data_IF_989227206311
#
_entry.id   IF_989227206311
#
_cell.length_a   1.000
_cell.length_b   1.000
_cell.length_c   1.000
_cell.angle_alpha   90.00
_cell.angle_beta   90.00
_cell.angle_gamma   90.00
#
_symmetry.space_group_name_H-M   'P 1'
#
loop_
_entity.id
_entity.type
_entity.pdbx_description
1 polymer ?
#
# COMPACT_ATOMS: atom_id res chain seq x y z
N UNK A 1 -5.73 43.37 7.03
CA UNK A 1 -5.22 42.46 6.32
C UNK A 1 -4.40 41.33 6.73
N UNK A 2 -2.41 41.81 6.38
CA UNK A 2 -1.50 40.66 7.61
C UNK A 2 -2.29 39.65 8.92
N UNK A 3 -3.48 40.43 9.86
CA UNK A 3 -3.54 40.13 11.08
C UNK A 3 -4.37 38.93 10.93
N UNK A 4 -5.98 39.08 9.90
CA UNK A 4 -6.21 38.37 9.66
C UNK A 4 -5.80 37.12 9.02
N UNK A 5 -4.72 36.84 7.95
CA UNK A 5 -3.92 35.70 7.35
C UNK A 5 -3.70 34.86 8.08
N UNK A 6 -2.60 35.89 9.38
CA UNK A 6 -2.06 35.40 10.18
C UNK A 6 -3.03 34.05 11.38
N UNK A 7 -4.27 34.95 11.82
CA UNK A 7 -5.07 34.16 12.13
C UNK A 7 -5.46 32.99 11.69
N UNK A 8 -5.52 33.15 10.00
CA UNK A 8 -6.04 32.09 9.03
C UNK A 8 -5.62 31.00 9.58
N UNK A 9 -3.95 31.37 9.17
CA UNK A 9 -3.27 30.04 9.31
C UNK A 9 -2.75 29.63 10.18
N UNK A 10 -2.80 30.19 11.27
CA UNK A 10 -2.85 29.41 13.03
C UNK A 10 -3.90 28.55 13.01
N UNK A 11 -5.53 29.01 12.41
CA UNK A 11 -6.49 28.32 12.94
C UNK A 11 -6.80 26.68 12.13
N UNK A 12 -6.17 27.25 10.54
CA UNK A 12 -5.98 26.36 10.01
C UNK A 12 -4.20 25.12 10.37
N UNK A 13 -3.61 25.30 10.94
CA UNK A 13 -2.15 24.55 11.35
C UNK A 13 -3.43 24.04 12.89
N UNK A 14 -3.81 24.88 13.78
CA UNK A 14 -4.83 24.06 15.08
C UNK A 14 -5.24 22.80 14.49
N UNK A 15 -6.26 23.16 13.64
CA UNK A 15 -7.03 22.11 13.02
C UNK A 15 -6.52 20.86 12.51
N UNK A 16 -5.32 21.72 11.67
CA UNK A 16 -4.93 19.92 11.08
C UNK A 16 -3.93 19.48 12.08
N UNK A 17 -3.26 19.58 13.42
CA UNK A 17 -3.04 19.00 14.65
C UNK A 17 -4.02 18.39 15.21
N UNK A 18 -5.09 18.59 15.01
CA UNK A 18 -6.15 18.28 15.87
C UNK A 18 -7.16 17.24 15.17
N UNK A 19 -6.41 17.04 13.86
CA UNK A 19 -7.09 16.40 12.96
C UNK A 19 -6.28 15.19 13.16
N UNK A 20 -4.64 15.67 13.10
CA UNK A 20 -3.42 14.35 13.03
C UNK A 20 -3.95 13.73 14.49
N UNK A 21 -3.80 14.71 15.98
CA UNK A 21 -4.23 13.80 16.53
C UNK A 21 -5.14 13.03 17.08
N UNK A 22 -6.24 12.78 16.36
CA UNK A 22 -7.40 12.02 16.46
C UNK A 22 -7.64 11.12 15.08
N UNK A 23 -6.38 10.89 14.30
CA UNK A 23 -6.60 9.90 13.41
C UNK A 23 -6.25 8.81 13.67
N UNK A 24 -7.37 7.70 13.14
CA UNK A 24 -6.85 6.06 13.87
C UNK A 24 -5.42 5.96 13.52
N UNK A 25 -4.78 4.92 14.56
CA UNK A 25 -3.52 4.43 14.44
C UNK A 25 -3.74 3.29 12.86
N UNK A 26 -4.84 2.56 12.93
CA UNK A 26 -4.56 1.35 12.12
C UNK A 26 -6.33 1.27 11.59
N UNK A 27 -5.91 1.03 10.10
CA UNK A 27 -6.97 0.10 9.52
C UNK A 27 -6.77 -1.04 8.94
N UNK A 28 -7.80 -1.94 9.19
CA UNK A 28 -7.50 -3.61 8.72
C UNK A 28 -8.39 -3.79 7.80
N UNK A 29 -8.15 -4.22 6.79
CA UNK A 29 -9.45 -5.00 5.71
C UNK A 29 -9.18 -6.01 5.28
N UNK A 30 -9.94 -6.65 5.33
CA UNK A 30 -9.97 -8.23 4.68
C UNK A 30 -11.55 -9.17 5.35
N UNK A 31 -11.28 -10.08 4.83
CA UNK A 31 -12.81 -11.37 4.74
C UNK A 31 -12.09 -12.31 6.32
N UNK A 32 -12.81 -12.36 6.67
CA UNK A 32 -12.92 -13.06 7.85
C UNK A 32 -13.69 -14.44 7.93
N UNK A 33 -12.75 -15.89 7.92
CA UNK A 33 -12.52 -17.16 7.12
C UNK A 33 -13.65 -18.22 8.13
N UNK A 34 -13.95 -18.92 7.79
CA UNK A 34 -14.53 -19.84 8.44
C UNK A 34 -13.19 -21.02 7.95
N UNK A 35 -12.31 -21.27 9.09
CA UNK A 35 -11.63 -22.87 9.02
C UNK A 35 -12.04 -23.80 9.11
N UNK A 36 -12.81 -25.14 7.92
CA UNK A 36 -13.11 -26.29 8.81
C UNK A 36 -11.65 -27.24 8.95
N UNK A 37 -11.49 -27.94 10.18
CA UNK A 37 -10.01 -28.82 10.22
C UNK A 37 -10.95 -29.92 10.88
N UNK A 38 -10.50 -31.18 9.92
CA UNK A 38 -10.97 -32.50 10.30
C UNK A 38 -11.50 -32.67 11.47
N UNK A 39 -10.57 -32.82 12.29
CA UNK A 39 -10.51 -32.94 13.96
C UNK A 39 -11.37 -31.79 14.95
N UNK A 40 -11.27 -30.52 14.38
CA UNK A 40 -11.17 -29.70 15.40
C UNK A 40 -12.63 -28.12 14.91
N UNK A 41 -12.92 -28.84 14.64
CA UNK A 41 -14.67 -27.86 13.89
C UNK A 41 -14.30 -27.08 13.32
N UNK A 42 -15.22 -25.87 13.22
CA UNK A 42 -14.99 -24.87 12.67
C UNK A 42 -14.61 -24.01 13.23
N UNK A 43 -13.30 -23.17 12.84
CA UNK A 43 -12.81 -21.96 13.41
C UNK A 43 -12.81 -20.79 12.41
N UNK A 44 -12.67 -19.56 13.13
CA UNK A 44 -12.54 -18.18 12.57
C UNK A 44 -10.95 -18.36 11.97
N UNK A 45 -10.93 -17.78 10.75
CA UNK A 45 -9.63 -17.76 10.44
C UNK A 45 -9.11 -16.50 9.43
N UNK A 46 -8.38 -16.55 8.30
CA UNK A 46 -8.32 -15.05 7.27
C UNK A 46 -6.96 -14.26 8.22
N UNK A 47 -6.26 -13.42 7.08
CA UNK A 47 -5.20 -12.72 7.73
C UNK A 47 -5.78 -11.71 8.44
N UNK A 48 -6.87 -11.14 7.89
CA UNK A 48 -7.70 -10.44 8.93
C UNK A 48 -7.69 -10.50 10.66
N UNK A 49 -7.70 -11.64 11.15
CA UNK A 49 -8.17 -12.43 11.92
C UNK A 49 -7.22 -12.34 13.60
N UNK A 50 -5.86 -12.81 12.59
CA UNK A 50 -4.33 -12.86 12.73
C UNK A 50 -4.11 -11.82 12.91
N UNK A 51 -3.87 -10.62 12.28
CA UNK A 51 -3.67 -9.43 12.31
C UNK A 51 -4.31 -8.57 13.57
N UNK A 52 -5.60 -9.12 13.20
CA UNK A 52 -6.92 -8.38 14.68
C UNK A 52 -5.81 -8.89 16.31
N UNK A 53 -5.46 -10.21 16.50
CA UNK A 53 -5.00 -10.77 17.36
C UNK A 53 -3.56 -9.90 17.69
N UNK A 54 -3.08 -10.20 17.24
CA UNK A 54 -1.60 -8.99 17.11
C UNK A 54 -1.71 -7.90 17.18
N UNK A 55 -2.73 -7.40 17.07
CA UNK A 55 -3.00 -5.26 17.25
C UNK A 55 -3.24 -5.21 18.38
N UNK A 56 -4.84 -6.33 18.93
CA UNK A 56 -5.00 -6.32 20.62
C UNK A 56 -3.84 -6.96 21.44
N UNK A 57 -2.83 -7.92 21.23
CA UNK A 57 -1.74 -7.59 21.85
C UNK A 57 -0.55 -6.83 21.83
N UNK A 58 -0.65 -5.61 20.98
CA UNK A 58 0.09 -4.37 20.85
C UNK A 58 -0.60 -3.48 21.63
N UNK A 59 -1.98 -3.90 22.35
CA UNK A 59 -2.80 -2.90 22.81
C UNK A 59 -3.68 -1.69 22.00
N UNK A 60 -3.26 -1.49 20.29
CA UNK A 60 -4.04 -1.10 18.96
C UNK A 60 -5.80 -1.67 19.09
N UNK A 61 -6.01 -0.30 19.51
CA UNK A 61 -7.49 -0.30 18.94
C UNK A 61 -7.93 0.12 17.32
N UNK A 62 -7.57 -0.78 15.85
CA UNK A 62 -7.97 -0.56 14.80
C UNK A 62 -9.35 -0.39 14.81
N UNK A 63 -9.58 0.33 13.58
CA UNK A 63 -10.61 0.01 12.57
C UNK A 63 -10.28 -1.27 12.01
N UNK A 64 -11.26 -2.02 12.04
CA UNK A 64 -11.37 -3.69 10.95
C UNK A 64 -12.55 -3.31 10.15
N UNK A 65 -12.20 -3.82 8.95
CA UNK A 65 -13.50 -3.40 7.96
C UNK A 65 -13.34 -5.48 7.35
N UNK A 66 -14.36 -5.96 7.39
CA UNK A 66 -14.66 -7.57 7.17
C UNK A 66 -15.74 -7.53 6.68
N UNK A 67 -15.88 -8.72 5.40
CA UNK A 67 -16.60 -9.29 4.89
C UNK A 67 -17.37 -10.78 6.33
N UNK A 68 -18.95 -11.00 6.68
CA UNK A 68 -19.03 -11.92 7.25
C UNK A 68 -20.49 -12.52 6.94
N UNK A 69 -20.82 -13.94 7.16
CA UNK A 69 -22.11 -14.37 7.25
C UNK A 69 -22.42 -14.54 8.88
N UNK A 70 -24.04 -14.63 8.92
CA UNK A 70 -24.46 -14.30 10.05
C UNK A 70 -24.33 -15.19 11.02
N UNK A 71 -23.49 -16.64 10.69
CA UNK A 71 -23.15 -17.26 11.99
C UNK A 71 -21.66 -16.94 12.01
N UNK A 72 -21.05 -15.67 11.56
CA UNK A 72 -18.99 -15.68 11.71
C UNK A 72 -19.18 -15.63 13.62
N UNK A 73 -18.03 -16.34 13.53
CA UNK A 73 -17.47 -15.97 15.24
C UNK A 73 -16.55 -14.68 14.77
N UNK A 74 -17.41 -13.73 15.73
CA UNK A 74 -16.39 -12.35 15.40
C UNK A 74 -15.86 -11.83 16.26
N UNK A 75 -15.38 -12.92 17.13
CA UNK A 75 -14.90 -12.89 18.92
C UNK A 75 -13.41 -12.56 18.88
N UNK A 76 -12.44 -12.75 18.05
CA UNK A 76 -11.45 -12.15 17.63
C UNK A 76 -11.04 -10.78 17.34
N UNK A 77 -12.25 -9.76 16.90
CA UNK A 77 -12.29 -8.68 17.05
C UNK A 77 -12.43 -7.89 18.30
N UNK A 78 -13.17 -8.56 19.75
CA UNK A 78 -13.08 -7.64 20.48
C UNK A 78 -12.06 -6.88 21.39
N UNK A 79 -12.79 -5.40 21.18
CA UNK A 79 -11.59 -4.54 21.43
C UNK A 79 -11.04 -3.55 20.49
N UNK A 80 -11.37 -3.89 19.25
CA UNK A 80 -11.47 -2.85 17.81
C UNK A 80 -12.58 -2.57 17.41
N UNK A 81 -13.00 -1.31 16.29
CA UNK A 81 -13.72 -0.67 16.00
C UNK A 81 -14.33 -1.68 14.81
N UNK A 82 -15.43 -2.90 14.58
CA UNK A 82 -15.94 -3.50 13.52
C UNK A 82 -16.52 -3.24 12.98
N UNK A 83 -16.48 -2.99 11.55
CA UNK A 83 -17.29 -2.81 10.83
C UNK A 83 -17.58 -4.19 9.70
N UNK A 84 -18.52 -4.82 10.07
CA UNK A 84 -18.87 -5.62 8.91
C UNK A 84 -19.84 -4.95 7.88
N UNK A 85 -19.39 -5.85 6.97
CA UNK A 85 -20.08 -6.15 5.54
C UNK A 85 -20.58 -7.36 5.35
N UNK A 86 -22.09 -7.18 5.68
CA UNK A 86 -22.49 -8.45 5.67
C UNK A 86 -22.79 -9.49 4.56
N UNK A 87 -22.73 -10.51 4.44
CA UNK A 87 -23.32 -11.61 3.15
C UNK A 87 -24.09 -12.66 3.27
N UNK A 88 -24.63 -13.35 2.46
CA UNK A 88 -25.33 -14.87 2.86
C UNK A 88 -24.53 -15.55 3.44
N UNK A 89 -23.33 -15.82 3.37
CA UNK A 89 -22.01 -17.01 3.64
C UNK A 89 -20.91 -16.56 3.66
N UNK A 90 -19.92 -17.05 4.65
CA UNK A 90 -19.07 -16.83 5.30
C UNK A 90 -17.60 -17.35 4.59
N UNK A 91 -16.43 -16.50 4.12
CA UNK A 91 -15.77 -17.47 3.09
C UNK A 91 -15.14 -18.56 3.72
N UNK A 92 -14.93 -19.71 3.23
CA UNK A 92 -14.95 -21.17 3.98
C UNK A 92 -13.88 -21.60 3.86
N UNK A 93 -12.72 -22.27 4.02
CA UNK A 93 -11.73 -22.95 3.86
C UNK A 93 -11.57 -23.94 4.42
N UNK A 94 -11.81 -25.31 3.63
CA UNK A 94 -11.30 -26.52 4.13
C UNK A 94 -9.97 -27.17 4.25
N UNK A 95 -9.59 -27.97 5.28
CA UNK A 95 -7.86 -28.25 5.54
C UNK A 95 -8.08 -29.83 5.43
N UNK A 96 -7.44 -30.24 4.09
CA UNK A 96 -7.50 -32.16 4.72
C UNK A 96 -5.86 -32.13 4.15
N UNK A 97 -5.59 -33.05 5.15
CA UNK A 97 -4.63 -33.64 5.49
C UNK A 97 -4.33 -35.29 4.95
N UNK A 98 -3.35 -34.88 3.62
CA UNK A 98 -3.48 -36.59 3.15
C UNK A 98 -2.21 -37.44 3.89
N UNK A 99 -2.98 -38.41 4.68
CA UNK A 99 -2.00 -39.18 5.75
C UNK A 99 -0.60 -39.82 4.73
N UNK A 100 -0.81 -39.50 3.73
CA UNK A 100 0.79 -40.16 2.37
C UNK A 100 1.48 -38.71 2.08
N UNK A 101 1.09 -37.43 2.71
CA UNK A 101 2.28 -36.52 2.01
C UNK A 101 1.76 -35.41 2.68
N UNK A 102 2.86 -34.57 3.20
CA UNK A 102 2.77 -33.31 3.98
C UNK A 102 1.97 -32.33 3.52
N UNK A 103 1.43 -32.33 2.84
CA UNK A 103 0.41 -31.41 1.44
C UNK A 103 -0.37 -31.33 2.59
N UNK A 104 -0.83 -30.37 2.69
CA UNK A 104 -2.19 -29.63 2.92
C UNK A 104 -2.57 -29.19 1.99
N UNK A 105 -4.19 -29.65 1.67
CA UNK A 105 -4.83 -29.23 0.61
C UNK A 105 -6.05 -28.47 1.09
N UNK A 106 -6.23 -27.12 0.47
CA UNK A 106 -6.94 -26.09 0.75
C UNK A 106 -8.38 -26.22 -0.29
N UNK A 107 -9.23 -26.04 0.12
CA UNK A 107 -10.79 -26.35 -0.25
C UNK A 107 -11.20 -25.02 0.13
N UNK A 108 -12.04 -23.90 -0.95
CA UNK A 108 -13.14 -23.04 -0.66
C UNK A 108 -14.47 -23.92 -1.12
N UNK A 109 -15.52 -23.84 -0.40
CA UNK A 109 -16.62 -24.29 -0.11
C UNK A 109 -17.69 -23.64 0.34
N UNK A 110 -17.48 -22.09 0.36
CA UNK A 110 -18.42 -21.01 0.33
C UNK A 110 -17.64 -19.71 0.09
N UNK A 111 -17.94 -18.65 -0.66
CA UNK A 111 -17.22 -17.53 -0.90
C UNK A 111 -18.37 -16.31 -1.08
N UNK A 112 -18.36 -15.44 0.05
CA UNK A 112 -19.73 -14.40 -0.30
C UNK A 112 -19.85 -13.64 -1.37
N UNK A 113 -18.66 -13.91 -2.72
CA UNK A 113 -19.03 -12.63 -3.29
C UNK A 113 -19.06 -11.84 -3.53
N UNK A 114 -18.42 -10.85 -2.61
CA UNK A 114 -18.19 -9.56 -2.01
C UNK A 114 -16.53 -8.73 -2.55
N UNK A 115 -16.01 -8.18 -3.04
CA UNK A 115 -14.95 -7.58 -3.11
C UNK A 115 -15.11 -6.37 -2.14
N UNK A 116 -14.35 -6.02 -1.15
CA UNK A 116 -14.08 -5.05 -0.34
C UNK A 116 -13.21 -4.25 -1.19
N UNK A 117 -12.99 -2.71 -0.62
CA UNK A 117 -13.12 -1.73 -1.31
C UNK A 117 -13.07 -1.12 -0.17
N UNK A 118 -12.52 0.94 -0.48
CA UNK A 118 -12.14 1.69 0.27
C UNK A 118 -13.64 2.44 0.65
N UNK A 119 -14.80 2.17 -0.58
CA UNK A 119 -16.26 2.64 -0.46
C UNK A 119 -17.02 1.80 0.61
N UNK A 120 -16.47 0.63 1.14
CA UNK A 120 -16.84 0.12 2.32
C UNK A 120 -16.35 0.50 3.81
N UNK A 121 -15.46 1.55 3.49
CA UNK A 121 -14.50 2.15 5.01
C UNK A 121 -14.93 3.13 5.61
N UNK A 122 -15.49 3.15 6.95
CA UNK A 122 -16.26 4.47 7.56
C UNK A 122 -15.38 5.53 7.15
N UNK A 123 -15.94 6.55 7.03
CA UNK A 123 -14.85 7.83 6.59
C UNK A 123 -13.54 8.18 7.19
N UNK A 124 -14.05 8.25 8.79
CA UNK A 124 -12.51 8.20 9.72
C UNK A 124 -11.78 7.25 9.71
N UNK A 125 -12.24 6.00 9.49
CA UNK A 125 -11.32 5.12 9.24
C UNK A 125 -10.50 5.40 8.18
N UNK A 126 -10.73 5.50 7.09
CA UNK A 126 -10.13 5.54 5.75
C UNK A 126 -8.82 6.67 6.08
N UNK A 127 -9.33 7.40 6.87
CA UNK A 127 -8.28 8.28 7.43
C UNK A 127 -6.75 7.49 8.52
N UNK A 128 -7.15 6.54 8.84
CA UNK A 128 -5.58 5.64 9.19
C UNK A 128 -4.55 5.98 9.12
N UNK A 129 -3.18 6.20 10.24
CA UNK A 129 -2.17 6.25 9.78
C UNK A 129 -1.34 5.01 8.62
N UNK A 130 -1.85 3.92 9.52
CA UNK A 130 -1.64 2.56 8.92
C UNK A 130 -2.33 1.50 7.90
N UNK A 131 -1.99 1.00 6.94
CA UNK A 131 -3.45 0.40 6.46
C UNK A 131 -3.17 -1.12 5.64
N UNK A 132 -3.73 -2.15 6.77
CA UNK A 132 -3.05 -3.37 6.38
C UNK A 132 -4.16 -3.74 5.77
N UNK A 133 -4.02 -4.54 4.64
CA UNK A 133 -4.88 -5.17 3.24
C UNK A 133 -4.49 -6.84 3.64
N UNK A 134 -5.56 -7.56 3.73
CA UNK A 134 -5.50 -8.97 3.60
C UNK A 134 -6.06 -9.82 2.93
N UNK A 135 -6.23 -9.66 1.66
CA UNK A 135 -6.87 -10.47 0.54
C UNK A 135 -6.28 -11.97 0.58
N UNK A 136 -7.12 -13.13 0.48
CA UNK A 136 -7.07 -14.05 0.89
C UNK A 136 -7.37 -14.67 -0.62
N UNK A 137 -8.40 -14.45 -1.51
CA UNK A 137 -8.75 -14.99 -2.64
C UNK A 137 -8.37 -13.59 -3.81
N UNK A 138 -8.21 -14.07 -5.25
CA UNK A 138 -8.28 -12.85 -6.31
C UNK A 138 -9.34 -11.66 -6.34
N UNK A 139 -10.98 -12.33 -5.73
CA UNK A 139 -11.82 -11.13 -5.83
C UNK A 139 -12.37 -10.88 -4.39
N UNK A 140 -11.55 -10.95 -3.54
CA UNK A 140 -12.07 -10.04 -2.19
C UNK A 140 -11.79 -9.25 -1.74
N UNK A 141 -10.58 -8.97 -2.63
CA UNK A 141 -10.00 -6.71 -1.83
C UNK A 141 -9.76 -6.50 -3.33
N UNK A 142 -10.15 -5.09 -3.40
CA UNK A 142 -10.04 -4.64 -4.91
C UNK A 142 -8.97 -3.26 -3.69
N UNK A 143 -7.19 -3.83 -4.10
CA UNK A 143 -6.07 -3.04 -3.46
C UNK A 143 -5.69 -1.52 -3.98
N UNK A 144 -6.47 -1.85 -4.81
CA UNK A 144 -5.85 0.03 -5.97
C UNK A 144 -6.89 0.87 -5.32
N UNK A 145 -7.86 0.11 -5.33
CA UNK A 145 -9.16 1.22 -4.12
C UNK A 145 -8.23 2.47 -3.11
N UNK A 146 -7.66 1.78 -2.87
CA UNK A 146 -6.59 1.82 -1.38
C UNK A 146 -5.36 3.25 -1.52
N UNK A 147 -4.78 2.46 -3.21
CA UNK A 147 -3.68 3.56 -3.23
C UNK A 147 -4.16 4.47 -4.77
N UNK A 148 -5.30 4.28 -5.16
CA UNK A 148 -5.38 5.80 -6.11
C UNK A 148 -6.24 6.75 -5.18
N UNK A 149 -6.00 8.41 -5.65
CA UNK A 149 -6.25 9.55 -4.90
C UNK A 149 -6.37 10.47 -5.96
N UNK A 150 -7.46 10.89 -5.91
CA UNK A 150 -7.51 12.13 -6.76
C UNK A 150 -8.27 13.47 -6.00
N UNK A 151 -7.02 14.20 -6.16
CA UNK A 151 -7.16 15.61 -5.25
C UNK A 151 -6.19 16.29 -4.22
N UNK A 152 -5.95 17.26 -4.16
CA UNK A 152 -4.71 18.14 -3.38
C UNK A 152 -4.78 17.70 -2.19
N UNK A 153 -6.23 17.27 -1.26
CA UNK A 153 -6.59 17.15 0.43
C UNK A 153 -6.52 15.56 0.10
N UNK A 154 -6.47 15.05 -0.25
CA UNK A 154 -6.35 13.45 -0.30
C UNK A 154 -4.81 13.21 -0.50
N UNK A 155 -4.20 14.21 -1.56
CA UNK A 155 -2.64 14.05 -1.24
C UNK A 155 -1.99 14.49 -0.20
N UNK A 156 -2.65 15.78 0.17
CA UNK A 156 -1.87 15.93 1.74
C UNK A 156 -2.23 15.29 2.77
N UNK A 157 -3.54 14.55 2.60
CA UNK A 157 -3.41 14.10 4.22
C UNK A 157 -3.41 12.76 3.95
N UNK A 158 -3.45 12.00 3.08
CA UNK A 158 -3.90 10.44 2.55
C UNK A 158 -2.59 10.03 1.75
N UNK A 159 -1.45 11.18 1.18
CA UNK A 159 -0.34 10.88 0.32
C UNK A 159 0.80 10.22 1.73
N UNK A 160 0.77 10.00 3.08
CA UNK A 160 0.89 9.68 4.03
C UNK A 160 1.28 8.37 4.88
N UNK A 161 -0.07 7.72 4.02
CA UNK A 161 -0.50 6.09 5.05
C UNK A 161 1.08 5.02 4.40
N UNK A 162 1.51 4.76 5.29
CA UNK A 162 1.28 3.14 5.27
C UNK A 162 0.63 2.07 4.96
N UNK A 163 1.10 1.36 3.68
CA UNK A 163 0.12 0.69 3.01
C UNK A 163 0.55 -0.94 3.13
N UNK A 164 0.64 -1.96 4.09
CA UNK A 164 0.60 -2.84 4.19
C UNK A 164 -0.24 -4.32 3.40
N UNK A 165 0.28 -4.62 2.41
CA UNK A 165 -0.21 -5.23 1.42
C UNK A 165 0.46 -6.95 1.57
N UNK A 166 -0.54 -7.90 2.12
CA UNK A 166 -0.36 -9.75 2.56
C UNK A 166 -0.95 -10.20 1.15
N UNK A 167 -0.28 -9.71 0.12
CA UNK A 167 -0.55 -10.41 -1.17
C UNK A 167 -0.65 -11.54 -1.57
N UNK A 168 -0.53 -12.46 -0.70
CA UNK A 168 -1.15 -14.06 -0.94
C UNK A 168 -1.82 -14.35 -1.24
N UNK A 169 -2.53 -13.95 -0.68
CA UNK A 169 -4.18 -14.58 -1.41
C UNK A 169 -4.20 -14.06 -2.90
N UNK A 170 -3.55 -13.07 -3.17
CA UNK A 170 -4.10 -12.90 -4.71
C UNK A 170 -3.20 -13.59 -5.41
N UNK A 171 -2.38 -14.49 -5.33
CA UNK A 171 -1.44 -15.47 -5.86
C UNK A 171 -2.30 -16.90 -5.95
N UNK A 172 -3.09 -16.95 -5.43
CA UNK A 172 -4.11 -18.00 -5.49
C UNK A 172 -5.38 -17.70 -6.54
N UNK A 173 -5.50 -18.94 -7.14
CA UNK A 173 -6.37 -19.22 -8.15
C UNK A 173 -7.63 -20.60 -7.60
N UNK A 174 -8.57 -20.46 -7.56
CA UNK A 174 -9.27 -22.10 -7.26
C UNK A 174 -9.63 -22.59 -8.61
N UNK A 175 -9.58 -23.75 -8.58
CA UNK A 175 -9.37 -25.17 -9.38
C UNK A 175 -11.26 -25.06 -9.67
N UNK A 176 -11.75 -25.43 -10.41
CA UNK A 176 -13.02 -26.58 -10.70
C UNK A 176 -13.50 -26.75 -9.50
N UNK A 177 -12.98 -27.67 -8.53
CA UNK A 177 -13.20 -28.43 -7.62
C UNK A 177 -13.17 -27.69 -6.10
N UNK A 178 -12.57 -26.45 -5.88
CA UNK A 178 -12.97 -25.33 -5.10
C UNK A 178 -11.20 -25.77 -4.55
N UNK A 179 -10.33 -26.22 -5.05
CA UNK A 179 -8.70 -26.61 -4.62
C UNK A 179 -8.05 -25.16 -5.19
N UNK A 180 -7.18 -24.59 -3.99
CA UNK A 180 -6.52 -23.59 -4.28
C UNK A 180 -4.88 -23.96 -5.00
N UNK A 181 -4.68 -22.96 -6.02
CA UNK A 181 -3.48 -23.54 -6.66
C UNK A 181 -2.74 -21.93 -7.07
N UNK A 182 -1.64 -22.47 -6.95
CA UNK A 182 -0.29 -20.86 -7.01
C UNK A 182 -1.12 -20.46 -8.79
N UNK A 183 -0.24 -19.28 -8.86
CA UNK A 183 -0.36 -18.69 -10.24
C UNK A 183 1.11 -18.62 -10.46
N UNK A 184 1.73 -18.59 -11.74
CA UNK A 184 3.01 -18.64 -12.28
C UNK A 184 3.58 -17.66 -12.82
N UNK A 185 2.57 -16.04 -12.40
CA UNK A 185 2.22 -15.09 -12.40
C UNK A 185 2.42 -14.30 -11.94
N UNK A 186 2.39 -12.81 -11.45
CA UNK A 186 1.69 -12.03 -10.74
C UNK A 186 0.43 -11.43 -11.18
N UNK A 187 -0.54 -11.98 -10.58
CA UNK A 187 -2.15 -11.44 -10.63
C UNK A 187 -2.14 -10.28 -11.45
N UNK A 188 -3.20 -10.05 -11.89
CA UNK A 188 -3.78 -8.39 -12.07
C UNK A 188 -3.86 -7.62 -10.63
N UNK A 189 -4.40 -8.37 -9.87
CA UNK A 189 -5.12 -7.58 -8.43
C UNK A 189 -3.91 -7.25 -7.78
N UNK A 190 -3.06 -8.22 -8.08
CA UNK A 190 -1.58 -7.95 -6.99
C UNK A 190 -1.15 -6.33 -8.11
N UNK A 191 -0.53 -6.43 -9.40
CA UNK A 191 -0.62 -5.65 -9.78
C UNK A 191 -0.50 -4.21 -9.82
N UNK A 192 -2.53 -4.33 -9.46
CA UNK A 192 -3.25 -3.19 -9.65
C UNK A 192 -2.77 -2.49 -7.87
N UNK A 193 -2.40 -3.24 -7.02
CA UNK A 193 -2.06 -3.10 -5.88
C UNK A 193 -1.06 -2.88 -5.50
N UNK A 194 0.16 -2.50 -6.31
CA UNK A 194 1.06 -1.86 -6.57
C UNK A 194 1.33 -0.42 -6.29
N UNK A 195 0.07 0.43 -6.80
CA UNK A 195 0.21 1.55 -7.26
C UNK A 195 0.67 2.32 -8.29
N UNK A 196 0.62 3.70 -8.52
CA UNK A 196 1.35 4.30 -9.36
C UNK A 196 2.98 4.89 -8.61
N UNK A 197 2.80 4.98 -7.14
CA UNK A 197 3.49 5.86 -6.44
C UNK A 197 4.77 4.97 -5.41
N UNK A 198 4.95 4.09 -5.97
CA UNK A 198 5.94 2.52 -4.93
C UNK A 198 5.59 3.21 -3.57
N UNK A 199 4.58 2.89 -3.23
CA UNK A 199 4.49 3.04 -1.87
C UNK A 199 3.76 1.93 -0.71
N UNK A 200 3.76 0.65 -1.01
CA UNK A 200 3.40 -0.23 -0.95
C UNK A 200 4.44 -1.16 -0.37
N UNK A 201 4.59 -1.55 0.81
CA UNK A 201 4.86 -2.60 1.82
C UNK A 201 4.39 -3.84 1.21
N UNK A 202 4.61 -5.04 0.85
CA UNK A 202 4.43 -6.38 0.28
C UNK A 202 4.93 -7.05 0.89
N UNK A 203 3.78 -8.09 1.14
CA UNK A 203 4.06 -9.35 1.42
C UNK A 203 3.57 -10.80 0.99
N UNK A 204 4.59 -11.54 0.55
CA UNK A 204 3.95 -12.87 0.18
C UNK A 204 5.32 -14.07 0.75
N UNK A 205 5.07 -14.81 -0.21
CA UNK A 205 5.89 -16.44 0.28
C UNK A 205 6.64 -16.86 -0.74
N UNK A 206 7.85 -17.49 -0.48
CA UNK A 206 8.43 -18.64 -1.59
C UNK A 206 7.37 -18.83 -2.26
N UNK A 207 6.67 -19.76 -1.81
CA UNK A 207 5.57 -20.29 -2.56
C UNK A 207 4.75 -20.25 -3.47
N UNK A 208 4.26 -18.88 -3.39
CA UNK A 208 4.12 -18.23 -4.24
C UNK A 208 4.72 -17.56 -5.31
N UNK A 209 5.98 -17.37 -5.10
CA UNK A 209 7.07 -16.44 -5.67
C UNK A 209 8.19 -17.53 -6.39
N UNK A 210 8.27 -18.93 -6.17
CA UNK A 210 9.09 -19.71 -6.98
C UNK A 210 9.06 -19.85 -8.14
N UNK A 211 7.23 -20.12 -8.34
CA UNK A 211 7.42 -20.24 -9.99
C UNK A 211 7.23 -19.42 -10.89
N UNK A 212 7.49 -18.22 -10.18
CA UNK A 212 7.93 -16.79 -11.03
C UNK A 212 9.22 -16.27 -12.16
N UNK A 213 9.33 -16.17 -13.18
CA UNK A 213 10.05 -16.02 -13.91
C UNK A 213 11.11 -14.90 -13.14
N UNK A 214 12.19 -14.35 -13.37
CA UNK A 214 13.09 -13.63 -12.99
C UNK A 214 12.63 -12.14 -13.19
N UNK A 215 11.69 -11.81 -14.09
CA UNK A 215 11.51 -10.19 -14.77
C UNK A 215 10.42 -9.75 -13.86
N UNK A 216 9.77 -11.18 -13.30
CA UNK A 216 8.30 -10.89 -12.74
C UNK A 216 8.60 -10.15 -11.54
N UNK A 217 9.43 -10.89 -11.00
CA UNK A 217 10.19 -10.69 -9.21
C UNK A 217 10.39 -9.03 -9.44
N UNK A 218 11.98 -9.00 -10.66
CA UNK A 218 12.27 -7.61 -10.88
C UNK A 218 11.02 -6.56 -10.84
N UNK A 219 10.06 -6.75 -11.57
CA UNK A 219 9.10 -6.05 -11.81
C UNK A 219 8.10 -5.02 -10.68
N UNK A 220 7.53 -6.46 -9.80
CA UNK A 220 7.05 -6.81 -8.62
C UNK A 220 8.04 -5.22 -7.74
N UNK A 221 9.30 -6.37 -7.41
CA UNK A 221 10.33 -5.18 -6.53
C UNK A 221 10.58 -3.72 -6.97
N UNK A 222 10.62 -4.10 -8.25
CA UNK A 222 10.76 -2.14 -8.88
C UNK A 222 9.77 -1.92 -8.71
N UNK A 223 8.41 -1.90 -8.58
CA UNK A 223 7.04 -1.21 -8.71
C UNK A 223 6.35 -0.92 -6.87
N UNK A 224 7.14 -1.91 -5.93
CA UNK A 224 6.75 -1.46 -4.46
C UNK A 224 7.90 -0.64 -3.68
N UNK A 225 7.17 -0.10 -2.37
CA UNK A 225 8.98 0.37 -1.79
C UNK A 225 9.14 -0.38 -1.02
N UNK A 226 8.78 -1.93 -0.13
CA UNK A 226 9.52 -2.59 -0.02
C UNK A 226 8.65 -3.97 -0.81
N UNK A 227 9.23 -5.45 -0.67
CA UNK A 227 8.69 -6.57 -0.87
C UNK A 227 9.20 -7.14 -0.12
N UNK A 228 8.78 -8.10 0.53
CA UNK A 228 8.78 -9.24 1.52
C UNK A 228 8.39 -10.60 1.71
N UNK A 229 9.50 -11.57 1.54
CA UNK A 229 9.29 -12.65 0.96
C UNK A 229 9.80 -13.77 1.74
N UNK A 230 8.94 -14.23 2.80
CA UNK A 230 9.14 -14.69 3.74
C UNK A 230 8.97 -16.66 2.74
N UNK A 231 9.66 -17.62 3.83
CA UNK A 231 10.38 -18.63 3.36
C UNK A 231 10.68 -19.71 4.93
N UNK A 232 9.30 -19.45 5.76
CA UNK A 232 9.11 -20.45 6.23
C UNK A 232 10.21 -20.61 7.73
N UNK A 233 10.77 -21.51 7.76
CA UNK A 233 11.89 -21.60 8.64
C UNK A 233 13.52 -20.85 8.11
N UNK A 234 13.14 -20.68 7.32
CA UNK A 234 14.76 -20.31 6.60
C UNK A 234 14.63 -18.51 6.48
N UNK A 235 13.79 -17.91 7.30
CA UNK A 235 12.86 -16.68 7.64
C UNK A 235 12.42 -15.91 6.24
N UNK A 236 12.89 -14.80 6.02
CA UNK A 236 12.68 -13.94 5.03
C UNK A 236 13.64 -13.51 4.04
N UNK A 237 13.38 -12.68 3.32
CA UNK A 237 14.15 -11.50 2.38
C UNK A 237 13.02 -10.14 2.03
N UNK A 238 13.88 -9.41 2.41
CA UNK A 238 13.44 -7.74 2.25
C UNK A 238 14.11 -7.50 0.86
N UNK A 239 13.43 -6.92 -0.03
CA UNK A 239 13.98 -5.90 -1.01
C UNK A 239 13.14 -4.59 -0.79
N UNK A 240 14.19 -3.56 -0.57
CA UNK A 240 13.69 -1.93 -0.76
C UNK A 240 14.93 -1.28 -1.64
N UNK A 241 14.69 -0.31 -1.19
CA UNK A 241 15.95 0.86 -2.17
C UNK A 241 17.29 0.82 -1.78
N UNK A 242 17.34 0.46 -0.68
CA UNK A 242 18.71 0.28 0.09
C UNK A 242 19.57 -1.18 -0.63
N UNK A 243 18.24 -1.98 -0.91
CA UNK A 243 19.17 -3.82 -1.50
C UNK A 243 18.01 -4.91 -0.93
N UNK A 244 19.02 -5.58 -1.16
CA UNK A 244 18.47 -6.86 -0.56
C UNK A 244 18.95 -7.79 0.84
N UNK A 245 18.05 -7.55 1.68
CA UNK A 245 18.36 -8.18 2.81
C UNK A 245 17.93 -9.26 3.41
N UNK A 246 18.65 -10.38 3.92
CA UNK A 246 17.89 -11.54 4.48
C UNK A 246 17.62 -11.43 6.21
N UNK A 247 16.55 -11.99 6.48
CA UNK A 247 16.00 -11.56 7.75
C UNK A 247 15.99 -13.11 8.51
N UNK A 248 16.66 -13.15 9.31
CA UNK A 248 16.80 -14.63 9.89
C UNK A 248 15.46 -15.04 10.85
N UNK A 249 15.67 -16.08 10.80
CA UNK A 249 14.21 -16.46 12.18
C UNK A 249 14.90 -16.45 13.39
N UNK A 250 13.75 -15.85 14.38
CA UNK A 250 14.23 -15.91 15.57
C UNK A 250 14.11 -17.67 16.55
N UNK A 251 14.99 -18.42 16.57
CA UNK A 251 14.58 -19.96 17.47
C UNK A 251 13.82 -20.01 17.97
N UNK A 252 12.67 -21.04 18.16
CA UNK A 252 12.04 -21.70 19.47
C UNK A 252 12.42 -22.99 19.80
N UNK A 253 11.88 -23.30 20.96
CA UNK A 253 12.21 -24.59 21.49
C UNK A 253 11.12 -25.74 20.92
N UNK A 254 10.07 -25.23 20.58
CA UNK A 254 8.84 -26.20 19.78
C UNK A 254 8.04 -25.35 18.39
N UNK A 255 8.29 -25.43 17.63
CA UNK A 255 7.00 -25.25 16.34
C UNK A 255 6.01 -26.09 17.01
N UNK A 256 4.71 -24.88 17.19
CA UNK A 256 3.35 -26.18 17.53
C UNK A 256 2.54 -26.50 16.23
N UNK A 257 2.43 -25.34 15.44
CA UNK A 257 1.49 -24.92 14.49
C UNK A 257 1.89 -23.91 13.60
N UNK A 258 1.92 -23.59 11.94
CA UNK A 258 2.57 -22.60 11.10
C UNK A 258 1.74 -21.38 10.70
N UNK A 259 0.20 -21.78 11.29
CA UNK A 259 -0.97 -20.86 10.31
C UNK A 259 -0.87 -19.67 10.87
N UNK A 260 -1.08 -18.85 9.98
CA UNK A 260 -0.54 -16.97 10.64
C UNK A 260 0.40 -16.50 11.26
N UNK A 261 1.65 -17.27 11.02
CA UNK A 261 2.80 -17.08 10.94
C UNK A 261 3.31 -16.05 10.29
N UNK A 262 2.80 -16.23 8.74
CA UNK A 262 3.24 -14.64 7.72
C UNK A 262 2.15 -13.51 8.17
N UNK A 263 0.60 -13.72 8.36
CA UNK A 263 0.12 -12.84 8.69
C UNK A 263 0.50 -12.08 10.11
N UNK A 264 1.23 -12.56 10.99
CA UNK A 264 1.98 -12.11 12.31
C UNK A 264 3.05 -11.22 11.96
N UNK A 265 3.60 -11.76 11.09
CA UNK A 265 4.92 -11.55 10.60
C UNK A 265 5.14 -9.82 10.28
N UNK A 266 3.59 -10.08 9.21
CA UNK A 266 3.09 -8.81 8.15
C UNK A 266 2.80 -7.54 8.89
N UNK A 267 1.56 -8.45 9.87
CA UNK A 267 1.18 -7.24 10.88
C UNK A 267 2.76 -6.65 11.75
N UNK A 268 3.38 -7.61 12.61
CA UNK A 268 4.57 -7.16 13.66
C UNK A 268 5.36 -5.87 12.71
N UNK A 269 5.95 -6.41 11.30
CA UNK A 269 6.92 -5.04 10.31
C UNK A 269 5.62 -3.73 9.86
N UNK A 270 5.07 -4.15 9.98
CA UNK A 270 4.19 -2.68 9.89
C UNK A 270 4.02 -1.77 10.95
N UNK A 271 3.93 -2.70 12.10
CA UNK A 271 3.37 -1.92 13.29
C UNK A 271 4.52 -1.35 13.85
N UNK A 272 6.21 -2.25 13.73
CA UNK A 272 7.57 -1.71 13.96
C UNK A 272 7.77 -0.56 13.07
N UNK A 273 7.49 -0.66 11.87
CA UNK A 273 7.90 0.72 10.99
C UNK A 273 6.55 1.74 11.18
N UNK A 274 5.75 1.24 11.36
CA UNK A 274 4.60 3.11 11.09
C UNK A 274 5.00 3.31 12.87
N UNK A 275 5.73 2.79 13.84
CA UNK A 275 6.33 3.44 14.99
C UNK A 275 7.97 3.43 15.00
N UNK A 276 8.39 3.80 14.15
CA UNK A 276 9.81 3.99 13.14
C UNK A 276 10.97 3.18 14.42
N UNK A 277 10.32 1.76 14.43
CA UNK A 277 11.71 0.81 15.22
C UNK A 277 12.96 0.44 14.03
N UNK A 278 14.16 0.91 14.74
CA UNK A 278 15.00 0.63 13.86
C UNK A 278 15.62 -0.69 13.05
N UNK A 279 14.74 -1.73 13.68
CA UNK A 279 14.66 -3.11 13.45
C UNK A 279 13.15 -3.87 12.97
N UNK A 280 12.44 -3.32 11.86
CA UNK A 280 11.61 -4.26 11.82
C UNK A 280 11.48 -5.10 11.13
N UNK A 281 12.44 -5.65 10.72
CA UNK A 281 12.34 -7.32 10.39
C UNK A 281 12.63 -7.87 11.74
N UNK A 282 13.49 -7.77 12.13
CA UNK A 282 13.39 -8.34 13.76
C UNK A 282 12.05 -8.59 14.52
N UNK A 283 11.79 -7.16 14.52
CA UNK A 283 10.44 -7.22 15.12
C UNK A 283 9.13 -8.35 14.58
N UNK A 284 8.96 -7.94 13.39
CA UNK A 284 9.02 -8.93 12.42
C UNK A 284 8.73 -10.37 12.24
N UNK A 285 10.13 -10.97 12.80
CA UNK A 285 10.33 -12.51 13.08
C UNK A 285 10.45 -12.76 14.24
N UNK A 286 10.32 -11.66 15.07
CA UNK A 286 10.09 -12.23 16.65
C UNK A 286 8.49 -12.52 16.97
N UNK A 287 7.32 -11.71 16.33
CA UNK A 287 6.33 -11.85 16.40
C UNK A 287 5.71 -12.94 15.54
N UNK A 288 6.12 -13.41 14.84
CA UNK A 288 6.31 -14.79 13.91
C UNK A 288 6.60 -16.07 14.55
N UNK A 289 7.84 -15.77 15.55
CA UNK A 289 8.17 -16.95 16.00
C UNK A 289 7.34 -17.19 17.34
N UNK A 290 6.58 -16.18 17.87
CA UNK A 290 5.43 -16.03 18.97
C UNK A 290 4.59 -17.31 18.47
N UNK A 291 3.86 -16.75 17.49
CA UNK A 291 2.68 -17.60 16.93
C UNK A 291 2.82 -18.84 16.74
N UNK A 292 4.17 -19.25 15.85
CA UNK A 292 4.03 -20.66 15.52
C UNK A 292 4.31 -21.71 16.60
N UNK A 293 4.26 -21.07 18.03
CA UNK A 293 4.80 -21.36 19.45
C UNK A 293 3.16 -21.88 19.84
N UNK A 294 2.18 -21.22 19.53
CA UNK A 294 0.96 -21.58 19.62
C UNK A 294 0.34 -22.47 18.87
N UNK A 295 -1.09 -23.23 19.75
CA UNK A 295 -1.40 -24.63 18.75
C UNK A 295 -2.57 -24.22 17.74
N UNK A 296 -2.93 -24.83 16.87
CA UNK A 296 -3.83 -24.75 16.05
C UNK A 296 -5.38 -24.02 16.51
N UNK A 297 -5.50 -24.89 17.61
CA UNK A 297 -6.68 -25.60 18.17
C UNK A 297 -7.53 -24.44 18.96
N UNK A 298 -6.43 -23.08 19.08
CA UNK A 298 -6.50 -21.73 19.83
C UNK A 298 -6.67 -20.49 18.73
N UNK A 299 -5.39 -20.68 17.51
CA UNK A 299 -5.43 -19.53 16.69
C UNK A 299 -7.22 -19.49 15.69
N UNK A 300 -7.23 -18.18 15.56
CA UNK A 300 -6.62 -17.06 15.21
C UNK A 300 -6.42 -16.28 17.00
N UNK A 301 -7.32 -16.41 17.97
CA UNK A 301 -7.24 -15.83 19.41
C UNK A 301 -6.30 -15.96 20.02
N UNK A 302 -5.44 -16.73 20.05
CA UNK A 302 -4.03 -16.74 20.82
C UNK A 302 -2.66 -16.60 20.05
N UNK A 303 -3.03 -16.06 18.92
CA UNK A 303 -1.66 -16.35 18.08
C UNK A 303 -1.15 -14.78 18.73
N UNK A 304 -1.65 -13.58 19.41
CA UNK A 304 -1.06 -12.71 19.98
C UNK A 304 -0.45 -12.92 21.74
N UNK A 305 -1.00 -14.10 22.23
CA UNK A 305 -0.76 -14.09 23.94
C UNK A 305 0.85 -13.86 23.97
N UNK A 306 1.90 -14.24 23.21
CA UNK A 306 3.19 -14.50 23.84
C UNK A 306 3.49 -13.13 23.16
N UNK A 307 2.93 -12.53 22.32
CA UNK A 307 3.53 -11.72 22.40
C UNK A 307 2.93 -10.28 23.43
N UNK A 308 1.99 -10.27 23.83
CA UNK A 308 1.56 -9.39 24.62
C UNK A 308 2.16 -9.28 26.24
N UNK A 309 2.54 -8.40 26.82
CA UNK A 309 3.32 -7.29 27.52
C UNK A 309 5.07 -7.24 27.12
N UNK A 310 5.21 -7.91 26.20
CA UNK A 310 6.59 -7.82 25.98
C UNK A 310 7.31 -6.69 24.61
N UNK A 311 6.05 -6.17 24.35
CA UNK A 311 6.00 -4.33 23.90
C UNK A 311 5.49 -3.56 24.19
N UNK A 312 5.74 -2.49 24.54
CA UNK A 312 5.08 -1.55 25.11
C UNK A 312 3.79 -0.92 24.36
N UNK A 313 2.50 -1.00 25.12
CA UNK A 313 1.61 -0.40 24.60
C UNK A 313 1.50 0.63 23.83
N UNK A 314 0.55 0.62 22.77
CA UNK A 314 0.20 1.68 22.00
C UNK A 314 -0.19 2.72 23.09
N UNK A 315 0.65 3.93 23.04
CA UNK A 315 0.30 4.92 23.88
C UNK A 315 0.09 6.58 23.29
N UNK A 316 -0.36 7.73 24.10
CA UNK A 316 -0.58 8.91 23.77
C UNK A 316 1.13 9.45 23.00
N UNK A 317 1.76 8.87 23.45
CA UNK A 317 3.46 9.12 22.90
C UNK A 317 3.38 8.82 21.71
N UNK A 318 3.45 7.85 20.75
CA UNK A 318 3.59 6.84 19.68
C UNK A 318 2.10 8.33 18.80
N UNK A 319 1.06 8.61 19.25
CA UNK A 319 0.22 9.15 18.00
C UNK A 319 0.66 10.76 18.26
N UNK A 320 1.45 11.27 19.47
CA UNK A 320 2.15 12.30 19.58
C UNK A 320 3.51 12.45 18.05
N UNK A 321 4.26 11.34 18.60
CA UNK A 321 5.14 11.22 17.40
C UNK A 321 4.64 10.64 16.04
N UNK A 322 3.52 10.12 15.82
CA UNK A 322 3.03 9.81 14.52
C UNK A 322 2.47 11.45 14.11
N UNK A 323 2.34 12.77 14.83
CA UNK A 323 1.50 13.96 14.49
C UNK A 323 2.57 14.24 13.78
N UNK A 324 3.67 14.87 14.52
CA UNK A 324 4.98 15.34 14.11
C UNK A 324 5.39 15.01 13.44
N UNK A 325 5.71 13.47 12.94
CA UNK A 325 6.06 13.44 12.07
C UNK A 325 5.29 13.65 10.27
N UNK A 326 4.17 13.47 10.94
CA UNK A 326 3.26 14.12 9.70
C UNK A 326 3.54 15.54 9.62
N UNK A 327 3.71 16.47 10.19
CA UNK A 327 3.73 18.10 10.20
C UNK A 327 5.07 17.93 9.39
N UNK A 328 6.25 17.64 9.57
CA UNK A 328 7.48 17.47 9.32
C UNK A 328 7.64 16.70 7.27
N UNK A 329 7.12 15.66 7.21
CA UNK A 329 6.74 15.98 5.82
C UNK A 329 5.76 17.04 4.94
N UNK A 330 4.45 17.28 5.56
CA UNK A 330 4.22 18.69 5.13
C UNK A 330 4.98 19.72 4.56
N UNK A 331 5.87 19.94 6.36
CA UNK A 331 6.82 20.89 6.04
C UNK A 331 7.70 20.59 4.73
N UNK A 332 8.30 19.66 4.05
CA UNK A 332 9.37 19.39 3.44
C UNK A 332 8.59 19.25 2.03
N UNK A 333 7.52 18.74 1.91
CA UNK A 333 6.58 18.78 0.77
C UNK A 333 6.41 20.08 0.24
N UNK A 334 6.55 21.48 1.28
CA UNK A 334 5.88 22.70 1.07
C UNK A 334 7.31 22.68 0.42
N UNK A 335 8.78 22.72 0.98
CA UNK A 335 9.78 23.34 0.45
C UNK A 335 9.88 22.86 -0.80
N UNK A 336 9.78 21.16 -0.88
CA UNK A 336 10.03 20.83 -2.34
C UNK A 336 9.14 21.24 -3.53
N UNK A 337 7.90 21.25 -3.17
CA UNK A 337 7.30 22.27 -3.86
C UNK A 337 7.40 23.77 -4.29
N UNK A 338 7.84 24.51 -3.23
CA UNK A 338 8.34 25.67 -3.65
C UNK A 338 10.01 26.11 -4.64
N UNK A 339 10.80 24.84 -4.21
CA UNK A 339 11.77 25.10 -4.25
C UNK A 339 11.46 24.15 -6.21
N UNK A 340 10.58 23.27 -6.31
CA UNK A 340 10.38 22.91 -8.08
C UNK A 340 9.39 24.28 -8.48
N UNK A 341 8.92 24.78 -7.82
CA UNK A 341 8.23 26.17 -8.57
C UNK A 341 9.23 27.04 -8.64
N UNK A 342 10.35 27.27 -7.77
CA UNK A 342 11.25 28.42 -8.45
C UNK A 342 11.82 27.86 -8.70
N UNK A 343 12.46 26.79 -9.74
CA UNK A 343 13.23 26.09 -10.41
C UNK A 343 12.93 26.24 -11.70
N UNK A 344 11.28 25.65 -12.04
CA UNK A 344 10.27 26.25 -13.25
C UNK A 344 10.38 27.29 -13.34
N UNK A 345 10.20 28.47 -12.56
CA UNK A 345 10.29 29.96 -12.80
C UNK A 345 11.70 30.50 -13.58
N UNK A 346 12.90 29.90 -12.69
CA UNK A 346 14.46 30.41 -13.52
C UNK A 346 14.33 29.24 -14.79
N UNK A 347 14.25 28.10 -14.67
CA UNK A 347 13.90 27.63 -15.97
C UNK A 347 13.26 28.72 -17.83
N UNK A 348 11.92 29.17 -16.90
CA UNK A 348 11.88 29.74 -17.98
C UNK A 348 11.87 31.14 -18.18
N UNK A 349 12.24 31.54 -16.80
CA UNK A 349 13.73 33.38 -17.48
C UNK A 349 14.86 32.52 -17.92
N UNK A 350 15.47 31.71 -17.94
CA UNK A 350 16.19 31.06 -18.67
C UNK A 350 16.47 30.44 -20.22
N UNK A 351 14.87 30.74 -20.28
CA UNK A 351 14.73 30.79 -22.27
C UNK A 351 13.95 31.91 -22.77
N UNK A 352 14.00 32.90 -21.72
CA UNK A 352 13.90 34.00 -22.27
C UNK A 352 14.78 34.31 -23.27
N UNK A 353 14.72 35.13 -24.78
CA UNK A 353 15.54 35.29 -25.83
C UNK A 353 16.55 36.53 -24.62
N UNK A 354 17.77 36.32 -24.85
CA UNK A 354 18.53 37.47 -23.95
C UNK A 354 18.19 39.11 -24.84
N UNK A 355 17.85 39.87 -23.57
CA UNK A 355 17.32 40.89 -23.62
C UNK A 355 15.30 41.33 -23.06
N UNK A 356 14.86 40.23 -23.21
CA UNK A 356 13.49 40.33 -23.13
C UNK A 356 13.34 40.82 -21.93
N UNK A 357 13.76 40.66 -20.70
CA UNK A 357 13.63 41.02 -19.35
C UNK A 357 14.20 42.44 -19.20
N UNK A 358 15.00 43.31 -19.87
CA UNK A 358 15.46 44.57 -20.44
C UNK A 358 14.37 45.57 -20.85
N UNK A 359 13.70 44.87 -22.03
CA UNK A 359 12.70 45.00 -22.44
C UNK A 359 11.49 45.68 -21.74
N UNK A 360 11.08 44.55 -21.16
CA UNK A 360 10.02 44.47 -20.15
C UNK A 360 10.34 45.31 -18.80
N UNK A 361 11.23 45.79 -18.34
CA UNK A 361 11.64 46.72 -17.31
C UNK A 361 11.59 47.97 -17.68
N UNK A 362 12.59 48.00 -19.60
CA UNK A 362 12.15 48.89 -20.23
C UNK A 362 10.74 49.52 -20.08
N UNK A 363 9.83 49.07 -20.82
CA UNK A 363 7.86 49.22 -20.77
C UNK A 363 7.42 49.42 -19.87
N UNK A 364 8.64 48.96 -18.19
CA UNK A 364 7.46 49.11 -17.24
C UNK A 364 7.78 50.75 -17.23
N UNK A 365 9.03 51.09 -17.26
CA UNK A 365 9.65 52.57 -17.01
C UNK A 365 9.24 53.81 -18.03
N UNK A 366 8.78 53.38 -18.98
CA UNK A 366 7.47 54.00 -20.12
C UNK A 366 6.52 54.42 -19.34
N UNK A 367 5.76 53.04 -18.88
CA UNK A 367 4.58 53.51 -18.73
C UNK A 367 4.32 54.38 -17.38
N UNK A 368 5.46 54.55 -16.71
CA UNK A 368 4.81 55.76 -15.55
C UNK A 368 5.45 56.78 -15.74
N UNK A 369 5.87 57.49 -17.02
CA UNK A 369 6.09 58.67 -17.82
C UNK A 369 5.00 59.25 -18.52
N UNK A 370 4.11 58.41 -18.79
CA UNK A 370 2.90 59.29 -19.84
C UNK A 370 1.61 59.12 -19.51
N UNK A 371 1.81 59.77 -18.27
CA UNK A 371 0.40 60.32 -17.49
C UNK A 371 0.17 61.47 -17.11
N UNK A 372 -0.26 62.36 -18.11
CA UNK A 372 -0.36 63.94 -17.87
C UNK A 372 -0.38 64.31 -18.97
N UNK A 373 -1.45 65.14 -19.71
CA UNK A 373 -1.89 66.10 -20.51
C UNK A 373 -2.68 65.62 -22.22
N UNK A 374 -3.07 65.62 -23.19
CA UNK A 374 -4.61 66.59 -23.13
C UNK A 374 -5.36 66.42 -23.80
N UNK A 375 -6.52 66.77 -23.60
CA UNK A 375 -7.82 66.95 -24.14
C UNK A 375 -7.90 67.52 -26.03
N UNK A 376 -9.00 67.18 -26.55
CA UNK A 376 -9.85 67.65 -27.87
C UNK A 376 -9.35 67.12 -29.22
N UNK A 377 -10.16 66.55 -29.73
CA UNK A 377 -12.23 67.27 -29.70
C UNK A 377 -12.38 65.74 -30.77
N UNK A 378 -13.99 65.66 -30.98
CA UNK A 378 -13.85 65.26 -32.53
C UNK A 378 -15.35 64.15 -32.13
N UNK A 379 -16.80 64.49 -31.49
CA UNK A 379 -18.04 63.85 -31.70
C UNK A 379 -17.68 63.76 -33.72
N UNK A 380 -18.74 62.61 -33.94
CA UNK A 380 -19.92 62.16 -33.81
C UNK A 380 -20.10 61.18 -34.87
N UNK A 381 -20.80 59.62 -34.20
CA UNK A 381 -21.10 58.95 -35.35
C UNK A 381 -21.82 57.38 -34.52
N UNK A 382 -22.80 57.45 -34.23
CA UNK A 382 -24.09 56.25 -33.89
C UNK A 382 -24.14 55.43 -34.50
N UNK A 383 -23.94 54.27 -34.20
CA UNK A 383 -24.45 53.06 -34.30
C UNK A 383 -25.64 52.42 -35.14
N UNK A 384 -25.11 51.11 -35.89
CA UNK A 384 -26.45 50.31 -36.14
C UNK A 384 -25.61 48.81 -36.39
N UNK A 385 -25.33 47.30 -35.47
CA UNK A 385 -26.80 46.55 -35.12
C UNK A 385 -26.92 45.46 -36.43
N UNK A 386 -26.44 44.31 -36.49
CA UNK A 386 -26.43 43.11 -37.32
C UNK A 386 -26.22 42.50 -37.53
N UNK A 387 -25.75 41.40 -36.86
CA UNK A 387 -26.44 39.94 -37.11
C UNK A 387 -26.53 39.21 -38.37
N UNK A 388 -26.46 37.69 -38.36
CA UNK A 388 -26.87 36.82 -39.35
C UNK A 388 -24.98 36.24 -39.76
N UNK A 389 -24.86 35.33 -40.10
CA UNK A 389 -25.56 33.77 -40.67
C UNK A 389 -24.74 33.01 -41.27
N UNK A 390 -24.82 31.61 -41.46
CA UNK A 390 -24.88 30.96 -42.19
C UNK A 390 -23.74 30.02 -42.47
N UNK A 391 -23.08 28.70 -42.24
CA UNK A 391 -23.30 27.90 -43.23
C UNK A 391 -21.86 27.65 -44.35
N UNK A 392 -21.75 26.17 -44.39
CA UNK A 392 -20.99 25.88 -45.65
C UNK A 392 -20.29 24.56 -45.14
N UNK A 393 -21.45 23.66 -45.45
CA UNK A 393 -20.38 21.79 -45.76
C UNK A 393 -19.77 22.23 -47.28
N UNK A 394 -18.66 21.03 -46.92
CA UNK A 394 -17.74 20.38 -47.76
C UNK A 394 -16.55 19.29 -47.54
N UNK A 395 -17.04 18.32 -48.39
CA UNK A 395 -16.78 17.20 -48.25
C UNK A 395 -15.37 16.88 -49.05
N UNK A 396 -14.33 16.30 -48.76
CA UNK A 396 -13.49 15.37 -49.90
C UNK A 396 -12.85 13.81 -49.12
N UNK A 397 -12.61 13.34 -49.72
CA UNK A 397 -12.18 11.85 -49.82
C UNK A 397 -10.69 12.25 -49.75
N UNK A 398 -10.08 11.07 -49.18
CA UNK A 398 -8.42 10.36 -49.63
C UNK A 398 -8.36 9.28 -48.75
N UNK A 399 -7.93 8.10 -49.40
CA UNK A 399 -7.23 7.26 -49.14
C UNK A 399 -5.92 7.49 -49.34
N UNK A 400 -4.74 6.81 -48.06
CA UNK A 400 -3.57 6.68 -48.61
C UNK A 400 -3.20 5.81 -47.41
N UNK A 401 -1.72 4.68 -47.85
CA UNK A 401 -1.23 3.66 -47.12
C UNK A 401 -0.12 4.12 -46.22
N UNK A 402 0.14 3.16 -45.17
CA UNK A 402 1.32 3.09 -44.84
C UNK A 402 2.49 3.64 -44.56
N UNK A 403 3.19 3.95 -43.41
CA UNK A 403 4.13 3.97 -42.99
C UNK A 403 4.79 3.74 -41.69
N UNK A 404 5.60 2.82 -41.84
CA UNK A 404 6.68 1.79 -40.61
C UNK A 404 7.69 3.15 -40.41
N UNK A 405 7.59 3.68 -39.10
CA UNK A 405 8.09 4.40 -38.65
C UNK A 405 8.52 4.32 -36.88
N UNK A 406 10.06 3.05 -36.58
CA UNK A 406 10.11 2.87 -35.36
C UNK A 406 10.15 4.37 -34.88
N UNK A 407 10.19 4.41 -33.18
CA UNK A 407 10.41 5.52 -32.56
C UNK A 407 10.67 4.38 -31.55
N UNK A 408 12.62 4.46 -30.94
CA UNK A 408 13.34 4.12 -30.16
C UNK A 408 12.87 5.05 -28.72
N UNK A 409 12.29 4.95 -28.14
CA UNK A 409 11.94 5.68 -26.83
C UNK A 409 13.85 5.35 -25.90
N UNK A 410 14.24 5.97 -25.31
CA UNK A 410 14.78 6.02 -24.22
C UNK A 410 14.41 5.66 -23.32
N UNK A 411 14.51 4.03 -22.87
CA UNK A 411 14.45 3.84 -21.32
C UNK A 411 16.04 3.37 -21.02
N UNK A 412 16.98 4.21 -19.97
CA UNK A 412 17.72 3.87 -19.92
C UNK A 412 18.17 4.08 -18.28
N UNK A 413 17.89 4.09 -17.11
CA UNK A 413 18.38 4.17 -15.82
C UNK A 413 18.22 3.64 -14.73
N UNK A 414 16.90 2.48 -14.68
CA UNK A 414 16.07 1.85 -13.74
C UNK A 414 16.45 0.42 -13.37
N UNK A 415 16.83 -0.31 -14.96
CA UNK A 415 16.88 -1.76 -15.10
C UNK A 415 18.52 -2.17 -14.32
N UNK A 416 19.31 -1.79 -14.79
CA UNK A 416 20.53 -2.27 -13.83
C UNK A 416 20.58 -2.09 -12.34
N UNK A 417 19.75 -1.69 -11.79
CA UNK A 417 20.06 -2.12 -10.05
C UNK A 417 19.12 -2.55 -9.96
N UNK A 418 17.83 -3.08 -10.21
CA UNK A 418 17.42 -4.48 -10.17
C UNK A 418 17.94 -5.47 -10.30
N UNK A 419 18.49 -5.70 -11.46
CA UNK A 419 19.31 -6.94 -12.32
C UNK A 419 19.99 -7.40 -11.05
N UNK A 420 21.04 -6.63 -10.82
CA UNK A 420 21.93 -7.18 -9.71
C UNK A 420 21.49 -7.09 -8.45
N UNK A 421 20.18 -6.45 -7.59
CA UNK A 421 19.39 -7.13 -6.21
C UNK A 421 18.95 -8.13 -6.70
N UNK A 422 18.34 -9.22 -7.93
CA UNK A 422 17.61 -10.32 -8.36
C UNK A 422 19.18 -11.30 -8.78
N UNK A 423 20.28 -11.15 -8.86
CA UNK A 423 21.37 -12.06 -8.94
C UNK A 423 22.18 -12.09 -7.53
N UNK A 424 22.02 -11.36 -6.76
CA UNK A 424 22.15 -11.21 -5.55
C UNK A 424 21.31 -12.20 -4.66
N UNK A 425 19.91 -12.23 -4.55
CA UNK A 425 19.07 -12.76 -4.14
C UNK A 425 19.65 -13.96 -4.49
N UNK A 426 19.46 -14.95 -5.81
CA UNK A 426 20.15 -16.01 -6.12
C UNK A 426 21.87 -16.24 -5.39
N UNK A 427 22.27 -15.44 -5.54
CA UNK A 427 23.30 -15.97 -4.30
C UNK A 427 23.07 -16.15 -3.12
N UNK A 428 22.06 -15.92 -2.59
CA UNK A 428 21.35 -15.92 -1.02
C UNK A 428 20.71 -17.23 -1.13
N UNK A 429 19.81 -17.41 -2.12
CA UNK A 429 19.33 -18.37 -2.30
C UNK A 429 20.22 -19.97 -2.24
N UNK A 430 21.48 -19.87 -3.36
CA UNK A 430 21.74 -21.06 -3.39
C UNK A 430 22.84 -21.42 -2.12
N UNK A 431 23.18 -19.88 -1.51
CA UNK A 431 23.89 -20.17 -0.02
C UNK A 431 23.42 -20.81 1.12
N UNK A 432 22.05 -20.67 1.03
CA UNK A 432 21.12 -20.71 2.29
C UNK A 432 20.46 -22.46 1.77
N UNK A 433 20.36 -23.07 -0.05
CA UNK A 433 20.09 -24.73 -0.02
C UNK A 433 21.47 -24.80 0.24
N UNK A 434 22.47 -24.51 0.32
CA UNK A 434 23.50 -25.39 0.24
C UNK A 434 24.34 -25.65 1.85
N UNK A 435 23.93 -24.86 2.71
CA UNK A 435 23.58 -24.89 4.62
C UNK A 435 22.66 -26.18 4.78
N UNK A 436 21.12 -26.36 4.06
CA UNK A 436 20.49 -27.16 4.54
C UNK A 436 20.89 -28.65 4.00
N UNK A 437 21.56 -28.92 2.68
CA UNK A 437 22.87 -30.02 2.18
C UNK A 437 23.34 -30.86 3.38
N UNK A 438 24.04 -29.06 3.99
CA UNK A 438 25.37 -30.13 5.52
C UNK A 438 24.58 -30.72 6.38
N UNK A 439 23.33 -29.59 6.97
CA UNK A 439 22.69 -30.09 8.30
C UNK A 439 21.49 -31.20 7.90
N UNK A 440 21.71 -31.69 6.57
CA UNK A 440 20.63 -33.39 6.47
C UNK A 440 21.67 -34.46 6.65
N UNK A 441 23.01 -34.28 5.89
CA UNK A 441 24.34 -35.10 5.56
C UNK A 441 24.63 -35.60 6.86
N UNK A 442 24.86 -34.54 7.81
CA UNK A 442 25.43 -34.83 8.97
C UNK A 442 24.33 -35.31 10.65
N UNK A 443 23.46 -35.82 9.90
CA UNK A 443 22.50 -36.47 11.00
C UNK A 443 22.09 -38.54 10.16
#
# INVERSE_FOLDING_TARGET
>A
MRSLVVISLLLALVAYLFSELTRPDLLLVGTITVDLVDQDGQRPGGAVSYAAAVLKAYGIRACVVTVAGPDADLSVFRGHELHVVPSPSTLTFEHSYAWFGHQRKLRVTANPNITLSRRHVPRHCQRARTVILGPLTLHELDAASFLEYDGLWDQLYRGRQAVGLMAQGFQRRLAADGRVLPLQTPSPQLLAGLGHWRRVTLFLSDVETETWAEDWLGLVVGAAERVLITRGAQGATEYNDTGVTAIDVVPVDKVKDTNGAGDTFATGYMLALSRGLADPAHHAAWAASRAVMQPQSCKPQCAGDLIAGHVPPWGPADRLAGAWRGLAEVGLGLVEAAAREGLAALMHVRRLPAGALAAAVARAAESELDGEGTLGEGELGRVRSGAGGGHGKGQAKGQAKGGSAGGKGHVLSGQEGAGASVAEARRLREEAAAKDQWQSAGR
#
